data_IF_205620721157
#
_entry.id   IF_205620721157
#
_cell.length_a   1.000
_cell.length_b   1.000
_cell.length_c   1.000
_cell.angle_alpha   90.00
_cell.angle_beta   90.00
_cell.angle_gamma   90.00
#
_symmetry.space_group_name_H-M   'P 1'
#
loop_
_entity.id
_entity.type
_entity.pdbx_description
1 polymer ?
#
# COMPACT_ATOMS: atom_id res chain seq x y z
N UNK A 1 35.24 -4.91 -16.06
CA UNK A 1 33.90 -4.99 -15.40
C UNK A 1 33.23 -4.07 -15.73
N UNK A 2 32.20 -4.54 -16.42
CA UNK A 2 31.34 -2.79 -16.81
C UNK A 2 30.58 -2.82 -15.47
N UNK A 3 30.43 -2.19 -14.77
CA UNK A 3 29.22 -1.17 -13.98
C UNK A 3 27.96 -0.90 -14.62
N UNK A 4 27.33 -2.53 -15.27
CA UNK A 4 25.83 -1.79 -15.42
C UNK A 4 25.06 -1.73 -14.58
N UNK A 5 24.80 -0.09 -14.32
CA UNK A 5 23.81 0.36 -13.48
C UNK A 5 22.48 -0.37 -14.32
N UNK A 6 22.13 -1.32 -13.72
CA UNK A 6 20.63 -2.08 -14.08
C UNK A 6 19.82 -0.70 -14.15
N UNK A 7 19.85 -0.12 -14.94
CA UNK A 7 18.56 1.11 -15.42
C UNK A 7 16.88 -0.23 -14.92
N UNK A 8 16.66 0.28 -13.97
CA UNK A 8 15.25 -0.56 -13.60
C UNK A 8 14.27 0.25 -14.42
N UNK A 9 14.31 -0.46 -15.40
CA UNK A 9 13.00 0.26 -16.48
C UNK A 9 11.52 -0.87 -15.40
N UNK A 10 11.13 0.04 -14.49
CA UNK A 10 10.03 0.02 -14.08
C UNK A 10 9.17 0.25 -14.93
N UNK A 11 8.87 -1.16 -16.07
CA UNK A 11 7.98 -1.07 -16.83
C UNK A 11 6.81 -1.51 -16.43
N UNK A 12 6.92 -2.33 -15.46
CA UNK A 12 5.25 -2.59 -14.94
C UNK A 12 6.16 -3.22 -13.04
N UNK A 13 5.35 -1.99 -12.43
CA UNK A 13 5.97 -2.86 -10.51
C UNK A 13 5.04 -3.36 -10.49
N UNK A 14 3.71 -3.67 -10.41
CA UNK A 14 2.76 -4.72 -10.55
C UNK A 14 3.07 -5.81 -11.46
N UNK A 15 2.76 -7.17 -10.98
CA UNK A 15 2.79 -8.45 -13.06
C UNK A 15 1.73 -7.75 -13.83
N UNK A 16 1.29 -8.02 -14.69
CA UNK A 16 -0.24 -7.76 -15.31
C UNK A 16 -1.31 -8.82 -14.81
N UNK A 17 -1.05 -10.06 -14.91
CA UNK A 17 -1.73 -11.04 -13.98
C UNK A 17 -2.46 -10.09 -12.52
N UNK A 18 -1.62 -9.51 -12.09
CA UNK A 18 -2.20 -9.15 -10.45
C UNK A 18 -2.69 -7.74 -10.57
N UNK A 19 -3.04 -7.32 -11.95
CA UNK A 19 -3.70 -5.79 -12.09
C UNK A 19 -5.30 -6.11 -11.59
N UNK A 20 -5.82 -7.40 -11.80
CA UNK A 20 -7.03 -7.48 -11.68
C UNK A 20 -7.65 -7.55 -9.97
N UNK A 21 -6.56 -7.56 -9.12
CA UNK A 21 -6.41 -7.93 -7.75
C UNK A 21 -6.36 -6.64 -6.74
N UNK A 22 -5.48 -5.74 -7.51
CA UNK A 22 -5.74 -4.51 -7.22
C UNK A 22 -6.62 -3.78 -6.22
N UNK A 23 -7.42 -3.51 -7.13
CA UNK A 23 -8.74 -2.66 -6.70
C UNK A 23 -9.67 -3.09 -5.36
N UNK A 24 -10.11 -4.45 -5.44
CA UNK A 24 -10.39 -5.74 -4.40
C UNK A 24 -9.68 -5.55 -3.37
N UNK A 25 -8.25 -5.67 -3.44
CA UNK A 25 -7.23 -5.78 -2.42
C UNK A 25 -7.39 -4.57 -1.61
N UNK A 26 -7.55 -3.40 -2.52
CA UNK A 26 -7.55 -1.97 -1.67
C UNK A 26 -8.71 -1.81 -0.77
N UNK A 27 -9.86 -2.03 -1.80
CA UNK A 27 -11.29 -1.86 -1.07
C UNK A 27 -11.86 -2.61 -0.07
N UNK A 28 -11.20 -4.13 -0.12
CA UNK A 28 -10.64 -4.86 0.86
C UNK A 28 -10.11 -4.00 2.57
N UNK A 29 -8.90 -3.81 2.51
CA UNK A 29 -7.77 -3.02 3.41
C UNK A 29 -8.53 -1.95 3.84
N UNK A 30 -9.37 -0.75 2.91
CA UNK A 30 -9.75 -0.10 3.30
C UNK A 30 -11.41 0.00 4.34
N UNK A 31 -12.12 -1.42 4.03
CA UNK A 31 -12.90 -1.45 4.78
C UNK A 31 -12.29 -2.09 5.85
N UNK A 32 -11.03 -3.20 6.41
CA UNK A 32 -10.86 -3.50 7.24
C UNK A 32 -10.36 -2.42 8.21
N UNK A 33 -9.41 -1.46 7.85
CA UNK A 33 -8.91 0.04 8.59
C UNK A 33 -10.02 0.67 8.76
N UNK A 34 -11.62 1.03 8.56
CA UNK A 34 -12.35 1.28 8.62
C UNK A 34 -13.41 1.18 9.98
N UNK A 35 -13.34 -0.59 9.86
CA UNK A 35 -13.82 -1.72 11.10
C UNK A 35 -12.72 -1.18 12.38
N UNK A 36 -11.51 -1.04 12.22
CA UNK A 36 -10.54 -0.78 13.25
C UNK A 36 -10.46 0.46 13.62
N UNK A 37 -11.51 1.37 12.67
CA UNK A 37 -11.61 3.40 13.49
C UNK A 37 -12.41 3.02 14.17
N UNK A 38 -13.45 1.91 14.08
CA UNK A 38 -15.00 2.09 14.49
C UNK A 38 -16.34 2.30 13.83
N UNK A 39 -16.00 2.10 12.69
CA UNK A 39 -16.68 2.01 11.23
C UNK A 39 -16.75 0.71 10.81
N UNK A 40 -17.54 -0.29 11.29
CA UNK A 40 -17.41 -1.73 10.72
C UNK A 40 -18.52 -1.75 9.65
N UNK A 41 -19.15 -1.09 8.83
CA UNK A 41 -20.20 -0.81 8.01
C UNK A 41 -19.61 0.08 6.81
N UNK A 42 -18.56 0.47 6.78
CA UNK A 42 -18.24 1.46 5.96
C UNK A 42 -17.86 1.24 4.44
N UNK A 43 -18.27 -0.35 4.01
CA UNK A 43 -18.78 -0.58 2.86
C UNK A 43 -20.17 -0.25 2.00
N UNK A 44 -21.00 0.02 3.08
CA UNK A 44 -22.41 -0.61 3.02
C UNK A 44 -22.85 1.19 3.37
N UNK A 45 -22.03 2.19 3.76
CA UNK A 45 -22.99 3.37 4.70
C UNK A 45 -22.71 4.18 3.81
N UNK A 46 -23.63 5.39 3.50
CA UNK A 46 -23.20 6.47 2.77
C UNK A 46 -22.08 7.21 3.31
N UNK A 47 -21.11 7.72 2.46
CA UNK A 47 -20.16 8.19 3.08
C UNK A 47 -20.37 9.99 3.33
N UNK A 48 -21.31 10.17 2.61
CA UNK A 48 -22.52 11.58 3.50
C UNK A 48 -22.34 11.46 4.66
N UNK A 49 -22.98 10.31 5.03
CA UNK A 49 -23.79 10.57 6.75
C UNK A 49 -22.41 10.58 7.37
N UNK A 50 -21.21 10.23 6.92
CA UNK A 50 -20.18 10.45 8.03
C UNK A 50 -19.25 11.46 7.74
N UNK A 51 -19.49 12.15 8.98
CA UNK A 51 -18.63 13.30 8.94
C UNK A 51 -16.87 13.30 7.83
N UNK A 52 -16.79 14.89 7.70
CA UNK A 52 -15.27 14.62 6.76
C UNK A 52 -13.96 14.25 7.64
N UNK A 53 -14.15 13.89 9.10
CA UNK A 53 -12.80 13.87 9.83
C UNK A 53 -12.91 12.17 10.19
N UNK A 54 -14.35 11.38 9.78
CA UNK A 54 -14.23 10.08 9.69
C UNK A 54 -13.80 9.88 8.47
N UNK A 55 -14.46 9.67 7.60
CA UNK A 55 -13.64 9.57 5.75
C UNK A 55 -12.66 9.92 5.83
N UNK A 56 -11.83 11.05 6.74
CA UNK A 56 -10.33 11.45 6.31
C UNK A 56 -9.33 10.86 7.23
N UNK A 57 -9.68 10.33 8.55
CA UNK A 57 -8.90 9.59 9.30
C UNK A 57 -9.12 8.03 8.27
N UNK A 58 -10.61 7.56 7.91
CA UNK A 58 -9.84 6.36 7.12
C UNK A 58 -8.69 5.94 6.39
N UNK A 59 -9.13 7.20 5.09
CA UNK A 59 -8.17 7.50 4.08
C UNK A 59 -6.68 7.43 4.52
N UNK A 60 -6.48 8.74 5.40
CA UNK A 60 -5.10 9.23 6.18
C UNK A 60 -4.47 7.82 6.67
N UNK A 61 -5.24 6.87 7.51
CA UNK A 61 -4.61 6.01 7.96
C UNK A 61 -4.49 4.52 6.67
N UNK A 62 -4.97 4.55 6.03
CA UNK A 62 -4.63 3.94 4.61
C UNK A 62 -3.64 3.74 3.87
N UNK A 63 -3.01 5.61 3.39
CA UNK A 63 -1.82 5.91 3.33
C UNK A 63 -1.11 5.68 3.74
N UNK A 64 -0.89 5.93 4.87
CA UNK A 64 -0.08 5.72 6.74
C UNK A 64 0.98 4.12 6.81
N UNK A 65 -0.69 3.20 6.22
CA UNK A 65 0.04 1.86 6.00
C UNK A 65 0.75 1.17 5.26
N UNK A 66 0.11 1.72 3.77
CA UNK A 66 0.77 1.45 2.65
C UNK A 66 2.23 1.85 2.31
N UNK A 67 2.33 3.20 3.26
CA UNK A 67 3.66 3.95 3.52
C UNK A 67 4.52 3.02 4.31
N UNK A 68 3.92 2.97 5.44
CA UNK A 68 5.17 1.35 6.67
C UNK A 68 5.21 0.20 5.69
N UNK A 69 4.39 0.18 4.72
CA UNK A 69 4.65 -1.43 4.01
C UNK A 69 5.87 -1.02 3.22
N UNK A 70 5.68 -0.19 1.94
CA UNK A 70 7.21 0.35 1.23
C UNK A 70 8.30 0.36 1.91
N UNK A 71 7.77 1.18 3.24
CA UNK A 71 9.11 1.31 3.80
C UNK A 71 9.84 0.37 4.45
N UNK A 72 9.24 -0.71 4.50
CA UNK A 72 9.41 -1.81 5.11
C UNK A 72 10.29 -2.86 4.62
N UNK A 73 9.73 -3.08 2.99
CA UNK A 73 10.25 -3.53 1.75
C UNK A 73 11.83 -2.66 1.26
N UNK A 74 11.31 -1.64 1.27
CA UNK A 74 12.57 -0.46 0.80
C UNK A 74 13.61 -1.00 1.72
N UNK A 75 13.38 -0.53 3.61
CA UNK A 75 14.29 -1.60 4.30
C UNK A 75 14.91 -2.37 3.68
N UNK A 76 14.52 -3.61 3.71
CA UNK A 76 14.92 -4.96 3.62
C UNK A 76 15.88 -4.86 2.67
N UNK A 77 15.40 -4.45 1.38
CA UNK A 77 16.02 -4.12 0.16
C UNK A 77 16.87 -3.81 0.19
N UNK A 78 17.29 -2.57 0.99
CA UNK A 78 18.36 -2.04 1.15
C UNK A 78 19.46 -2.91 2.31
N UNK A 79 19.18 -3.19 3.33
CA UNK A 79 20.07 -4.29 3.86
C UNK A 79 20.57 -5.56 3.10
N UNK A 80 19.64 -5.86 2.20
CA UNK A 80 20.58 -6.87 1.56
C UNK A 80 21.69 -6.94 0.45
N UNK A 81 21.06 -5.84 -0.26
CA UNK A 81 22.16 -4.85 -0.86
C UNK A 81 23.72 -4.52 -0.21
N UNK A 82 23.29 -4.41 1.13
CA UNK A 82 24.86 -4.43 1.96
C UNK A 82 25.39 -5.32 2.04
N UNK A 83 24.10 -6.59 2.60
CA UNK A 83 24.84 -7.98 3.39
C UNK A 83 25.44 -8.45 1.79
N UNK A 84 24.79 -8.76 0.22
CA UNK A 84 25.58 -9.03 -0.91
C UNK A 84 26.31 -8.54 -1.36
N UNK A 85 27.21 -7.73 -1.17
CA UNK A 85 28.48 -6.61 -1.35
C UNK A 85 29.82 -7.75 -0.83
N UNK A 86 29.81 -8.58 0.59
CA UNK A 86 30.84 -9.07 0.93
C UNK A 86 31.00 -10.55 -0.28
#
# INVERSE_FOLDING_TARGET
>A
MTNKLVLIENKDLIAKDLQQYIEPALNQFKVELAAELGIPDYDKIDKGELSSRNNGKVGGNMTKRMVNFAQAVLAFNYRNQLEGTK
#
